data_IF_223918171151
#
_entry.id   IF_223918171151
#
_cell.length_a   1.000
_cell.length_b   1.000
_cell.length_c   1.000
_cell.angle_alpha   90.00
_cell.angle_beta   90.00
_cell.angle_gamma   90.00
#
_symmetry.space_group_name_H-M   'P 1'
#
loop_
_entity.id
_entity.type
_entity.pdbx_description
1 polymer ?
#
# COMPACT_ATOMS: atom_id res chain seq x y z
N UNK A 1 25.62 19.23 -33.02
CA UNK A 1 24.78 20.37 -32.09
C UNK A 1 23.69 19.92 -31.99
N UNK A 2 23.16 18.71 -31.40
CA UNK A 2 21.82 19.47 -30.51
C UNK A 2 20.38 19.04 -31.29
N UNK A 3 19.61 18.42 -30.68
CA UNK A 3 18.26 18.26 -30.15
C UNK A 3 18.14 16.57 -29.39
N UNK A 4 18.70 16.47 -28.47
CA UNK A 4 18.21 15.45 -27.51
C UNK A 4 16.71 15.99 -27.24
N UNK A 5 15.11 15.72 -27.88
CA UNK A 5 14.15 16.40 -27.49
C UNK A 5 13.02 15.63 -27.63
N UNK A 6 13.23 14.01 -27.42
CA UNK A 6 11.73 13.33 -26.89
C UNK A 6 11.80 12.47 -26.16
N UNK A 7 11.54 13.31 -24.67
CA UNK A 7 11.28 12.87 -23.43
C UNK A 7 10.42 12.02 -23.13
N UNK A 8 10.02 10.75 -23.00
CA UNK A 8 9.01 9.45 -22.99
C UNK A 8 7.38 10.61 -22.39
N UNK A 9 6.79 10.76 -23.37
CA UNK A 9 5.36 11.56 -23.01
C UNK A 9 5.01 9.70 -23.11
N UNK A 10 4.79 9.22 -21.40
CA UNK A 10 4.19 8.22 -20.95
C UNK A 10 2.85 8.44 -20.23
N UNK A 11 2.37 10.00 -20.19
CA UNK A 11 0.92 10.19 -19.86
C UNK A 11 -0.66 10.10 -20.54
N UNK A 12 -1.01 8.64 -20.41
CA UNK A 12 -2.05 7.96 -21.08
C UNK A 12 -2.64 7.14 -20.13
N UNK A 13 -3.42 6.88 -19.31
CA UNK A 13 -4.37 6.16 -19.08
C UNK A 13 -4.41 5.64 -17.42
N UNK A 14 -4.45 6.35 -16.49
CA UNK A 14 -4.96 6.77 -14.89
C UNK A 14 -5.25 8.02 -14.86
N UNK A 15 -6.40 8.45 -14.65
CA UNK A 15 -6.11 10.00 -14.14
C UNK A 15 -5.94 9.82 -12.67
N UNK A 16 -4.95 9.63 -11.94
CA UNK A 16 -4.31 9.92 -10.61
C UNK A 16 -4.30 11.72 -10.88
N UNK A 17 -5.51 12.25 -10.41
CA UNK A 17 -6.14 13.34 -9.64
C UNK A 17 -5.01 13.16 -8.52
N UNK A 18 -4.14 14.17 -8.17
CA UNK A 18 -3.06 14.29 -7.45
C UNK A 18 -4.28 14.43 -6.44
N UNK A 19 -5.08 14.34 -5.80
CA UNK A 19 -5.93 14.64 -4.93
C UNK A 19 -5.60 14.02 -3.37
N UNK A 20 -5.51 15.62 -2.91
CA UNK A 20 -4.45 16.10 -1.59
C UNK A 20 -3.35 15.38 -1.76
N UNK A 21 -2.72 15.36 -0.28
CA UNK A 21 -0.99 14.56 -0.05
C UNK A 21 -1.07 13.33 0.06
N UNK A 22 -0.44 12.27 -0.77
CA UNK A 22 0.28 11.24 -0.67
C UNK A 22 0.77 10.61 0.57
N UNK A 23 1.54 11.35 1.32
CA UNK A 23 2.71 11.28 2.45
C UNK A 23 2.12 12.51 3.14
N UNK A 24 0.83 12.32 4.30
CA UNK A 24 0.96 14.03 5.23
C UNK A 24 2.22 14.10 6.08
N UNK A 25 3.64 13.86 6.13
CA UNK A 25 4.64 14.10 6.45
C UNK A 25 4.80 15.37 5.80
N UNK A 26 4.38 15.35 4.15
CA UNK A 26 5.01 16.46 3.30
C UNK A 26 3.71 17.82 3.26
N UNK A 27 2.55 17.55 4.16
CA UNK A 27 1.69 18.40 4.76
C UNK A 27 2.43 19.68 5.20
N UNK A 28 1.83 21.34 4.63
CA UNK A 28 2.52 22.17 5.05
C UNK A 28 2.08 23.04 6.36
N UNK A 29 0.96 22.39 6.87
CA UNK A 29 0.31 22.47 8.26
C UNK A 29 0.68 20.85 8.83
N UNK A 30 1.01 20.48 9.65
CA UNK A 30 0.43 19.59 10.59
C UNK A 30 -0.23 19.67 11.96
N UNK A 31 -1.44 20.17 11.56
CA UNK A 31 -2.50 20.36 12.12
C UNK A 31 -3.96 19.29 11.79
N UNK A 32 -4.66 18.83 13.11
CA UNK A 32 -5.62 17.71 13.08
C UNK A 32 -6.58 18.14 12.00
N UNK A 33 -7.17 19.23 11.89
CA UNK A 33 -7.80 20.11 10.68
C UNK A 33 -7.77 19.79 9.00
N UNK A 34 -5.82 19.75 9.41
CA UNK A 34 -5.05 19.71 7.72
C UNK A 34 -5.43 17.58 7.40
N UNK A 35 -4.93 17.18 8.66
CA UNK A 35 -5.32 15.76 8.21
C UNK A 35 -6.34 14.93 7.98
N UNK A 36 -7.41 15.49 8.84
CA UNK A 36 -9.22 15.05 8.20
C UNK A 36 -9.11 16.15 6.78
N UNK A 37 -8.96 17.15 6.93
CA UNK A 37 -9.13 17.54 5.29
C UNK A 37 -8.51 16.75 3.99
N UNK A 38 -7.35 16.50 4.31
CA UNK A 38 -6.50 15.48 3.54
C UNK A 38 -7.27 14.33 2.95
N UNK A 39 -7.46 13.28 4.48
CA UNK A 39 -7.85 12.22 4.09
C UNK A 39 -9.43 12.35 3.81
N UNK A 40 -10.42 13.50 3.96
CA UNK A 40 -11.43 13.28 3.20
C UNK A 40 -11.53 13.90 1.81
N UNK A 41 -10.71 14.83 1.20
CA UNK A 41 -10.14 14.78 -0.40
C UNK A 41 -10.29 13.57 -0.64
N UNK A 42 -9.07 12.47 -0.25
CA UNK A 42 -8.62 11.20 -0.70
C UNK A 42 -9.96 10.45 -0.97
N UNK A 43 -10.53 9.77 0.29
CA UNK A 43 -11.51 9.48 0.08
C UNK A 43 -12.77 9.80 -0.97
N UNK A 44 -13.01 10.82 -0.93
CA UNK A 44 -14.07 11.40 -1.97
C UNK A 44 -13.32 10.92 -3.64
N UNK A 45 -11.85 11.07 -3.29
CA UNK A 45 -11.45 10.62 -4.74
C UNK A 45 -11.07 9.12 -4.59
N UNK A 46 -12.22 8.48 -3.98
CA UNK A 46 -11.66 6.66 -3.72
C UNK A 46 -10.57 6.23 -3.47
N UNK A 47 -9.40 7.22 -2.59
CA UNK A 47 -8.10 6.98 -2.64
C UNK A 47 -8.24 6.62 -0.61
N UNK A 48 -8.04 5.63 -0.39
CA UNK A 48 -8.62 4.69 0.59
C UNK A 48 -6.91 4.47 1.67
N UNK A 49 -6.06 4.75 0.91
CA UNK A 49 -4.60 4.55 1.20
C UNK A 49 -4.05 6.07 1.20
N UNK A 50 -3.34 6.22 2.53
CA UNK A 50 -2.43 7.19 3.10
C UNK A 50 -1.18 7.29 3.75
N UNK A 51 0.03 7.36 3.13
CA UNK A 51 1.06 8.01 4.22
C UNK A 51 1.18 8.44 5.22
N UNK A 52 1.85 8.47 6.68
CA UNK A 52 1.78 9.53 7.42
C UNK A 52 3.89 8.57 8.02
N UNK A 53 4.77 9.25 6.96
CA UNK A 53 6.40 8.82 6.59
C UNK A 53 5.97 7.06 6.70
N UNK A 54 6.31 6.57 8.02
CA UNK A 54 6.34 4.89 7.83
C UNK A 54 5.69 4.16 8.21
N UNK A 55 4.17 5.41 8.51
CA UNK A 55 3.05 4.07 8.39
C UNK A 55 1.78 4.56 7.76
N UNK A 56 0.94 3.16 7.52
CA UNK A 56 -0.40 3.22 6.40
C UNK A 56 -1.11 3.40 7.05
N UNK A 57 -2.20 5.06 6.69
CA UNK A 57 -3.30 4.80 7.57
C UNK A 57 -4.23 4.19 5.85
N UNK A 58 -5.02 3.57 6.44
CA UNK A 58 -6.40 2.76 5.49
C UNK A 58 -7.99 3.36 6.11
N UNK A 59 -8.66 3.68 4.94
CA UNK A 59 -9.94 4.37 5.21
C UNK A 59 -11.16 3.64 4.39
N UNK A 60 -12.05 1.56 5.09
CA UNK A 60 -12.46 1.27 4.68
C UNK A 60 -13.79 1.64 4.19
N UNK A 61 -13.65 1.93 2.59
CA UNK A 61 -15.00 2.40 2.11
C UNK A 61 -16.24 1.46 1.77
N UNK A 62 -16.49 0.67 2.68
CA UNK A 62 -17.33 -0.18 2.81
C UNK A 62 -18.60 -0.58 1.21
N UNK A 63 -17.68 -1.24 0.85
CA UNK A 63 -17.36 -1.28 -0.89
C UNK A 63 -16.37 -2.13 -1.36
N UNK A 64 -16.66 -3.13 -2.33
CA UNK A 64 -15.51 -3.82 -3.08
C UNK A 64 -14.95 -2.42 -4.26
N UNK A 65 -13.32 -2.70 -3.82
CA UNK A 65 -13.03 -1.50 -4.86
C UNK A 65 -11.93 -2.75 -5.87
N UNK A 66 -11.86 -2.20 -7.11
CA UNK A 66 -11.00 -3.12 -8.09
C UNK A 66 -9.69 -3.28 -8.18
N UNK A 67 -8.97 -2.63 -6.83
CA UNK A 67 -7.72 -2.26 -6.37
C UNK A 67 -6.91 -3.57 -6.67
N UNK A 68 -7.52 -4.19 -5.95
CA UNK A 68 -6.64 -5.48 -5.23
C UNK A 68 -6.84 -6.94 -6.29
N UNK A 69 -6.10 -6.32 -7.58
CA UNK A 69 -5.67 -7.59 -8.81
C UNK A 69 -4.17 -7.98 -9.05
N UNK A 70 -3.87 -8.95 -9.13
CA UNK A 70 -3.18 -9.43 -9.65
C UNK A 70 -2.19 -8.67 -9.95
N UNK A 71 -2.66 -7.60 -10.88
CA UNK A 71 -1.56 -6.09 -11.46
C UNK A 71 -0.96 -4.94 -10.70
N UNK A 72 -1.58 -4.77 -9.45
CA UNK A 72 -1.19 -4.04 -8.46
C UNK A 72 -0.06 -4.73 -7.70
N UNK A 73 -0.09 -6.23 -7.41
CA UNK A 73 0.97 -6.94 -6.53
C UNK A 73 2.07 -7.27 -7.45
N UNK A 74 2.19 -7.17 -9.07
CA UNK A 74 3.16 -6.99 -10.27
C UNK A 74 3.90 -5.39 -10.09
N UNK A 75 2.91 -4.42 -10.35
CA UNK A 75 3.22 -2.81 -9.83
C UNK A 75 3.73 -2.50 -8.23
N UNK A 76 3.66 -3.09 -7.37
CA UNK A 76 4.50 -3.48 -5.89
C UNK A 76 5.82 -4.11 -5.91
N UNK A 77 5.95 -4.98 -6.63
CA UNK A 77 6.64 -5.89 -6.67
C UNK A 77 8.49 -5.32 -6.65
N UNK A 78 8.85 -5.35 -6.05
CA UNK A 78 10.35 -4.64 -5.90
C UNK A 78 10.45 -3.14 -6.28
N UNK A 79 9.45 -2.47 -6.23
CA UNK A 79 8.86 -0.91 -6.19
C UNK A 79 9.73 -0.16 -5.23
N UNK A 80 10.29 0.95 -5.00
CA UNK A 80 10.70 1.59 -4.12
C UNK A 80 9.47 2.44 -3.49
N UNK A 81 9.00 2.57 -2.01
CA UNK A 81 7.90 3.31 -1.75
C UNK A 81 7.34 4.52 -1.90
N UNK A 82 7.63 4.68 -2.65
CA UNK A 82 7.74 6.34 -3.14
C UNK A 82 8.11 6.32 -4.79
N UNK A 83 7.74 5.31 -5.52
CA UNK A 83 7.70 5.25 -7.01
C UNK A 83 6.05 5.07 -7.45
N UNK A 84 5.67 4.41 -6.92
CA UNK A 84 4.20 4.32 -6.43
C UNK A 84 3.21 4.75 -5.55
N UNK A 85 1.94 4.95 -5.94
CA UNK A 85 0.84 5.72 -4.49
C UNK A 85 0.67 4.59 -3.19
N UNK A 86 0.21 5.71 -2.45
CA UNK A 86 -0.12 4.78 -0.87
C UNK A 86 -0.49 3.49 -1.29
N UNK A 87 -0.02 2.38 -0.40
CA UNK A 87 -0.78 0.64 -1.01
C UNK A 87 -0.39 0.07 0.31
N UNK A 88 -0.99 -1.04 0.55
CA UNK A 88 -0.49 -2.18 0.89
C UNK A 88 0.40 -2.79 0.66
N UNK A 89 0.13 -2.69 -0.41
CA UNK A 89 1.45 -4.08 -1.12
C UNK A 89 2.49 -3.50 -1.09
N UNK A 90 3.02 -1.98 -1.28
CA UNK A 90 4.08 -1.71 -0.65
C UNK A 90 4.46 -2.20 0.50
N UNK A 91 4.05 -1.79 1.80
CA UNK A 91 4.15 -2.07 3.29
C UNK A 91 4.38 -3.64 3.13
N UNK A 92 3.79 -4.45 2.36
CA UNK A 92 4.12 -6.24 2.34
C UNK A 92 5.22 -6.02 1.79
N UNK A 93 5.82 -5.49 0.48
CA UNK A 93 6.62 -6.00 -0.66
C UNK A 93 7.99 -4.97 0.71
N UNK A 94 8.38 -3.77 0.93
CA UNK A 94 8.79 -3.56 2.55
C UNK A 94 9.26 -4.50 3.44
N UNK A 95 8.47 -5.36 3.85
CA UNK A 95 8.27 -6.19 4.63
C UNK A 95 9.19 -7.51 4.44
N UNK A 96 8.68 -7.73 3.29
CA UNK A 96 9.31 -8.91 2.89
C UNK A 96 10.76 -9.19 1.95
N UNK A 97 10.70 -7.44 1.48
CA UNK A 97 12.28 -7.15 1.15
C UNK A 97 13.59 -7.01 2.17
N UNK A 98 12.86 -6.70 3.56
CA UNK A 98 13.87 -6.52 4.68
C UNK A 98 14.26 -7.70 5.07
N UNK A 99 13.07 -8.73 5.39
CA UNK A 99 13.23 -9.84 5.95
C UNK A 99 14.12 -10.97 5.25
N UNK A 100 14.60 -10.25 3.37
CA UNK A 100 15.43 -11.43 2.59
C UNK A 100 16.49 -10.99 2.71
N UNK A 101 16.48 -9.16 2.56
CA UNK A 101 18.00 -8.34 2.46
C UNK A 101 18.29 -8.83 3.52
N UNK A 102 18.16 -8.17 4.78
CA UNK A 102 18.70 -8.12 6.44
C UNK A 102 18.50 -9.02 7.49
N UNK A 103 17.73 -10.00 6.89
CA UNK A 103 17.31 -11.27 7.38
C UNK A 103 16.97 -11.28 8.42
N UNK A 104 16.40 -10.37 8.97
CA UNK A 104 15.50 -9.83 10.10
C UNK A 104 14.52 -10.13 10.20
N UNK A 105 13.66 -10.78 11.45
CA UNK A 105 12.31 -10.94 11.66
C UNK A 105 11.49 -9.10 11.70
N UNK A 106 10.20 -9.33 10.95
CA UNK A 106 9.84 -7.75 10.53
C UNK A 106 8.30 -8.71 10.57
N UNK A 107 7.36 -7.37 11.51
CA UNK A 107 6.25 -7.34 12.21
C UNK A 107 5.24 -6.53 11.54
N UNK A 108 4.23 -6.46 11.35
CA UNK A 108 3.05 -5.03 10.85
C UNK A 108 2.35 -5.72 11.80
N UNK A 109 1.88 -4.76 12.52
CA UNK A 109 0.67 -4.53 13.35
C UNK A 109 0.01 -3.21 12.85
N UNK A 110 -1.78 -4.12 12.85
CA UNK A 110 -3.03 -3.67 12.41
C UNK A 110 -3.74 -3.07 13.83
N UNK A 111 -3.92 -1.48 13.50
CA UNK A 111 -4.75 -1.06 14.53
C UNK A 111 -5.85 -0.48 13.57
N UNK A 112 -7.09 -0.44 14.73
CA UNK A 112 -7.68 0.29 14.43
C UNK A 112 -9.56 0.10 15.45
N UNK A 113 -10.54 0.53 15.14
CA UNK A 113 -11.91 0.37 15.31
C UNK A 113 -12.55 -1.19 15.14
N UNK A 114 -13.93 -1.48 15.78
CA UNK A 114 -14.42 -2.60 14.73
C UNK A 114 -14.72 -2.02 13.85
N UNK A 115 -14.76 -2.87 13.01
CA UNK A 115 -15.48 -3.01 11.27
C UNK A 115 -14.47 -1.81 10.14
N UNK A 116 -12.77 -1.95 10.81
CA UNK A 116 -12.27 -0.69 9.96
C UNK A 116 -11.40 -1.30 9.02
N UNK A 117 -11.71 -2.57 9.30
CA UNK A 117 -11.08 -3.58 7.90
C UNK A 117 -9.95 -4.73 8.04
N UNK A 118 -9.33 -4.14 9.51
CA UNK A 118 -8.45 -4.76 9.81
C UNK A 118 -8.15 -6.71 9.42
N UNK A 119 -9.04 -6.96 9.44
CA UNK A 119 -8.69 -8.70 8.86
C UNK A 119 -8.99 -8.95 7.59
N UNK A 120 -9.12 -7.68 7.01
CA UNK A 120 -9.05 -7.92 5.25
C UNK A 120 -7.72 -7.51 4.68
N UNK A 121 -6.88 -6.24 5.10
CA UNK A 121 -6.11 -5.90 5.61
C UNK A 121 -4.85 -6.96 5.86
N UNK A 122 -4.82 -7.59 6.94
CA UNK A 122 -4.23 -8.58 7.28
C UNK A 122 -4.22 -9.90 6.09
N UNK A 123 -5.34 -10.15 5.61
CA UNK A 123 -5.57 -11.04 4.25
C UNK A 123 -5.07 -10.50 3.05
N UNK A 124 -4.54 -9.27 2.83
CA UNK A 124 -4.10 -8.91 1.43
C UNK A 124 -2.60 -9.22 1.78
N UNK A 125 -1.88 -8.71 2.76
CA UNK A 125 -0.40 -8.79 3.15
C UNK A 125 -0.25 -9.86 3.00
N UNK A 126 -0.90 -10.76 4.27
CA UNK A 126 -0.47 -12.50 3.77
C UNK A 126 -0.77 -13.00 2.14
N UNK A 127 -1.84 -12.99 1.12
CA UNK A 127 -2.08 -13.04 0.04
C UNK A 127 -0.51 -12.55 -1.07
N UNK A 128 -0.10 -11.49 -0.73
CA UNK A 128 0.55 -10.56 -1.42
C UNK A 128 2.55 -11.42 -0.92
N UNK A 129 2.54 -11.82 0.14
CA UNK A 129 3.81 -12.91 0.24
C UNK A 129 3.39 -14.24 0.38
N UNK A 130 2.52 -14.63 0.13
CA UNK A 130 2.43 -15.79 -0.17
C UNK A 130 2.15 -15.98 -2.23
N UNK A 131 1.78 -14.88 -2.74
CA UNK A 131 2.30 -14.84 -4.08
C UNK A 131 3.75 -14.67 -4.29
N UNK A 132 4.51 -13.75 -3.56
CA UNK A 132 6.16 -13.37 -4.27
C UNK A 132 6.89 -14.29 -3.74
N UNK A 133 6.27 -15.27 -2.49
CA UNK A 133 7.84 -16.11 -1.81
C UNK A 133 7.57 -17.36 -2.87
N UNK A 134 6.50 -17.74 -3.37
CA UNK A 134 6.96 -18.57 -4.80
C UNK A 134 6.64 -20.14 -4.23
N UNK A 135 5.75 -20.48 -3.03
CA UNK A 135 5.71 -21.90 -2.85
C UNK A 135 7.15 -22.39 -1.91
N UNK A 136 8.32 -21.33 -1.92
CA UNK A 136 9.54 -21.83 -0.92
C UNK A 136 8.83 -22.44 0.37
N UNK A 137 9.35 -23.40 0.87
CA UNK A 137 8.84 -24.62 1.92
C UNK A 137 8.33 -23.94 3.49
N UNK A 138 9.08 -22.78 3.57
CA UNK A 138 8.91 -22.06 4.95
C UNK A 138 8.00 -21.38 5.58
N UNK A 139 6.55 -21.33 4.19
CA UNK A 139 5.62 -20.28 5.11
C UNK A 139 4.45 -21.49 5.45
N UNK A 140 4.59 -22.74 5.04
CA UNK A 140 3.07 -23.71 5.62
C UNK A 140 2.99 -23.95 6.32
N UNK A 141 3.66 -22.95 7.68
CA UNK A 141 3.55 -23.36 8.94
C UNK A 141 2.06 -22.11 9.22
N UNK A 142 2.06 -20.80 8.85
CA UNK A 142 0.83 -20.34 9.08
C UNK A 142 -0.25 -20.44 8.92
N UNK A 143 -0.57 -21.23 7.54
CA UNK A 143 -2.14 -21.66 7.45
C UNK A 143 -3.17 -22.46 8.27
N UNK A 144 -2.26 -23.22 8.75
CA UNK A 144 -2.98 -23.30 10.15
C UNK A 144 -3.60 -23.36 11.39
N UNK A 145 -3.02 -21.66 11.35
CA UNK A 145 -3.31 -21.45 13.14
C UNK A 145 -4.35 -20.01 12.10
N UNK A 146 -4.78 -19.36 11.35
CA UNK A 146 -5.74 -18.03 11.02
C UNK A 146 -6.96 -18.03 10.46
N UNK A 147 -6.92 -19.96 9.89
CA UNK A 147 -8.68 -19.78 9.41
C UNK A 147 -9.11 -21.54 9.28
N UNK A 148 -8.90 -21.94 10.74
CA UNK A 148 -9.81 -22.32 11.47
C UNK A 148 -11.33 -22.17 11.56
N UNK A 149 -12.36 -22.56 10.74
CA UNK A 149 -13.73 -21.96 11.10
C UNK A 149 -14.22 -22.14 12.84
#
# INVERSE_FOLDING_TARGET
MDNLGNAFHWQSKVNIQHVGVDDMVLLNKLNEQSVVDNMRKRFMANSIFTYIGPVLIAVNPFKDMPYFTNKEIELYQGAAQYENPPHIYAVADNMFRNMIIDNESQCVIISGESGAGKTVEAKYIMGYIARISGGRQRLQVFKKSFFSP
#
